data_IF_272257965436
#
_entry.id   IF_272257965436
#
_cell.length_a   1.000
_cell.length_b   1.000
_cell.length_c   1.000
_cell.angle_alpha   90.00
_cell.angle_beta   90.00
_cell.angle_gamma   90.00
#
_symmetry.space_group_name_H-M   'P 1'
#
loop_
_entity.id
_entity.type
_entity.pdbx_description
1 polymer ?
#
# COMPACT_ATOMS: atom_id res chain seq x y z
N UNK A 1 -5.73 -11.72 15.76
CA UNK A 1 -5.97 -13.30 14.86
C UNK A 1 -6.74 -13.71 13.91
N UNK A 2 -7.79 -12.74 13.63
CA UNK A 2 -8.88 -12.38 12.63
C UNK A 2 -8.47 -12.53 11.39
N UNK A 3 -7.09 -11.83 11.23
CA UNK A 3 -6.46 -11.77 9.30
C UNK A 3 -5.19 -12.28 9.52
N UNK A 4 -4.96 -13.01 8.35
CA UNK A 4 -3.49 -13.98 7.45
C UNK A 4 -2.48 -12.50 7.88
N UNK A 5 -1.27 -12.49 8.47
CA UNK A 5 0.04 -12.00 8.16
C UNK A 5 0.32 -12.67 7.07
N UNK A 6 0.47 -11.99 5.99
CA UNK A 6 1.23 -12.31 4.67
C UNK A 6 2.68 -11.85 4.37
N UNK A 7 2.97 -10.69 5.03
CA UNK A 7 4.70 -10.00 3.83
C UNK A 7 4.35 -8.48 5.43
N UNK A 8 5.27 -7.37 4.74
CA UNK A 8 5.44 -6.65 5.09
C UNK A 8 5.81 -5.35 4.35
N UNK A 9 5.88 -4.17 4.14
CA UNK A 9 6.70 -3.06 3.60
C UNK A 9 7.92 -3.19 4.03
N UNK A 10 8.96 -3.75 2.87
CA UNK A 10 10.54 -4.05 3.60
C UNK A 10 11.50 -3.06 3.70
N UNK A 11 11.27 -1.68 2.75
CA UNK A 11 11.92 -0.39 2.51
C UNK A 11 11.48 0.51 3.39
N UNK A 12 12.08 1.34 4.00
CA UNK A 12 11.64 2.76 4.76
C UNK A 12 10.78 3.71 3.64
N UNK A 13 11.30 3.77 2.48
CA UNK A 13 11.05 4.60 1.01
C UNK A 13 9.34 4.54 0.62
N UNK A 14 8.95 3.09 0.61
CA UNK A 14 7.97 2.05 0.55
C UNK A 14 7.31 2.68 1.67
N UNK A 15 7.43 2.32 2.76
CA UNK A 15 6.78 2.92 3.82
C UNK A 15 6.02 4.03 4.15
N UNK A 16 7.04 5.19 3.56
CA UNK A 16 7.02 6.52 3.34
C UNK A 16 5.50 6.76 2.64
N UNK A 17 5.74 6.04 1.53
CA UNK A 17 4.81 5.84 0.71
C UNK A 17 3.49 5.65 1.38
N UNK A 18 3.82 4.62 1.84
CA UNK A 18 1.98 4.22 2.66
C UNK A 18 1.61 5.05 3.28
N UNK A 19 2.35 5.72 4.38
CA UNK A 19 2.04 7.24 4.49
C UNK A 19 0.93 7.75 4.32
N UNK A 20 2.14 8.21 3.13
CA UNK A 20 1.27 9.74 2.23
C UNK A 20 -0.04 9.53 1.82
N UNK A 21 0.20 7.63 1.45
CA UNK A 21 -1.34 7.49 0.82
C UNK A 21 -2.23 7.57 1.72
N UNK A 22 -2.17 6.97 3.22
CA UNK A 22 -2.95 6.70 4.75
C UNK A 22 -3.52 8.46 4.65
N UNK A 23 -2.70 9.12 4.18
CA UNK A 23 -3.24 11.00 4.79
C UNK A 23 -3.94 12.04 3.61
N UNK A 24 -4.10 10.81 2.50
CA UNK A 24 -4.97 11.67 1.03
C UNK A 24 -6.37 12.04 1.15
N UNK A 25 -6.85 12.95 0.67
CA UNK A 25 -8.73 13.52 1.00
C UNK A 25 -9.35 12.22 0.84
N UNK A 26 -10.10 11.68 1.97
CA UNK A 26 -11.18 10.92 1.18
C UNK A 26 -12.51 11.49 1.36
N UNK A 27 -13.52 10.95 0.92
CA UNK A 27 -14.94 11.18 1.57
C UNK A 27 -15.63 10.83 2.54
N UNK A 28 -17.02 10.62 2.88
CA UNK A 28 -17.65 10.03 4.33
C UNK A 28 -17.11 8.84 4.84
N UNK A 29 -17.26 8.34 3.63
CA UNK A 29 -16.48 6.43 3.54
C UNK A 29 -15.60 6.16 3.51
N UNK A 30 -14.78 7.17 3.51
CA UNK A 30 -13.32 6.70 4.23
C UNK A 30 -12.70 6.19 2.47
N UNK A 31 -13.41 6.56 1.12
CA UNK A 31 -12.76 6.29 -0.12
C UNK A 31 -11.92 7.73 -0.25
N UNK A 32 -10.68 7.26 -0.74
CA UNK A 32 -9.90 8.78 -1.40
C UNK A 32 -10.57 9.76 -2.56
N UNK A 33 -10.72 10.84 -2.52
CA UNK A 33 -11.60 11.73 -3.59
C UNK A 33 -10.83 11.50 -4.84
N UNK A 34 -9.48 11.35 -4.73
CA UNK A 34 -8.75 10.92 -6.04
C UNK A 34 -8.48 9.68 -6.11
N UNK A 35 -8.30 8.80 -6.88
CA UNK A 35 -7.93 7.08 -6.69
C UNK A 35 -6.37 7.43 -7.29
N UNK A 36 -6.42 6.30 -5.79
CA UNK A 36 -5.23 5.83 -5.71
C UNK A 36 -4.90 4.70 -6.69
N UNK A 37 -4.59 4.65 -7.88
CA UNK A 37 -4.05 3.29 -8.59
C UNK A 37 -2.77 2.57 -8.52
N UNK A 38 -3.41 1.22 -8.53
CA UNK A 38 -2.16 0.52 -8.46
C UNK A 38 -1.91 0.38 -9.95
N UNK A 39 -0.95 0.66 -10.45
CA UNK A 39 -1.14 0.41 -12.49
C UNK A 39 -0.46 -1.07 -12.20
N UNK A 40 0.74 -1.83 -12.05
CA UNK A 40 1.34 -2.80 -11.92
C UNK A 40 2.00 -3.67 -11.04
N UNK A 41 2.68 -4.74 -10.73
CA UNK A 41 2.95 -5.78 -9.62
C UNK A 41 4.22 -6.71 -10.70
N UNK A 42 5.21 -6.00 -9.55
CA UNK A 42 6.27 -7.06 -10.14
C UNK A 42 6.58 -8.07 -9.04
N UNK A 43 7.04 -9.08 -9.71
CA UNK A 43 7.34 -10.36 -8.22
C UNK A 43 8.45 -10.82 -9.15
N UNK A 44 9.40 -11.22 -8.13
CA UNK A 44 11.10 -10.70 -7.82
C UNK A 44 10.77 -12.62 -6.69
N UNK A 45 11.26 -13.71 -7.71
CA UNK A 45 11.79 -14.59 -7.03
C UNK A 45 13.20 -14.75 -5.81
N UNK A 46 12.79 -15.16 -4.78
CA UNK A 46 14.15 -15.45 -3.78
C UNK A 46 15.54 -16.19 -4.44
N UNK A 47 16.44 -15.17 -5.06
CA UNK A 47 17.42 -15.53 -5.84
C UNK A 47 17.74 -15.21 -7.35
N UNK A 48 16.59 -14.33 -7.78
CA UNK A 48 16.82 -13.14 -8.97
C UNK A 48 17.23 -11.64 -8.25
#
# INVERSE_FOLDING_TARGET
GKHTIFGEVADSASLDVAVQISQVPTDGADRPVEDVVLESVTIHRSGD
#
